data_IF_708956342783
#
_entry.id   IF_708956342783
#
_cell.length_a   1.000
_cell.length_b   1.000
_cell.length_c   1.000
_cell.angle_alpha   90.00
_cell.angle_beta   90.00
_cell.angle_gamma   90.00
#
_symmetry.space_group_name_H-M   'P 1'
#
loop_
_entity.id
_entity.type
_entity.pdbx_description
1 polymer ?
#
# COMPACT_ATOMS: atom_id res chain seq x y z
N UNK A 1 -3.08 9.71 16.57
CA UNK A 1 -2.46 9.01 15.11
C UNK A 1 -1.14 9.39 15.20
N UNK A 2 -0.13 8.17 14.41
CA UNK A 2 1.71 8.31 14.57
C UNK A 2 1.49 8.92 12.85
N UNK A 3 2.99 9.53 13.13
CA UNK A 3 3.36 9.86 11.57
C UNK A 3 4.45 9.34 11.34
N UNK A 4 4.73 9.40 10.29
CA UNK A 4 6.25 8.56 9.41
C UNK A 4 6.29 9.71 8.40
N UNK A 5 8.10 9.00 8.12
CA UNK A 5 8.38 10.48 6.59
C UNK A 5 8.10 9.32 5.57
N UNK A 6 7.93 10.06 4.67
CA UNK A 6 7.88 9.16 3.42
C UNK A 6 8.41 10.16 2.16
N UNK A 7 9.71 10.30 1.86
CA UNK A 7 10.45 11.01 1.48
C UNK A 7 10.83 12.29 2.29
N UNK A 8 9.93 13.50 1.61
CA UNK A 8 10.02 14.64 1.73
C UNK A 8 8.79 15.08 3.28
N UNK A 9 7.54 14.17 2.90
CA UNK A 9 6.78 14.19 2.97
C UNK A 9 6.28 13.32 4.75
N UNK A 10 5.21 14.02 5.47
CA UNK A 10 4.92 14.07 6.81
C UNK A 10 4.25 12.84 6.52
N UNK A 11 3.60 11.66 6.55
CA UNK A 11 2.36 10.38 6.62
C UNK A 11 1.95 9.99 7.75
N UNK A 12 0.44 9.77 7.72
CA UNK A 12 -0.21 9.09 8.99
C UNK A 12 0.86 7.76 8.26
N UNK A 13 1.18 6.67 9.96
CA UNK A 13 1.41 5.84 10.26
C UNK A 13 0.89 4.46 9.57
N UNK A 14 -0.17 4.75 9.39
CA UNK A 14 -1.01 3.34 8.56
C UNK A 14 -1.85 4.55 7.33
N UNK A 15 -1.80 4.17 6.46
CA UNK A 15 -2.15 4.35 5.07
C UNK A 15 -3.88 3.69 4.31
N UNK A 16 -4.41 4.01 3.68
CA UNK A 16 -5.49 3.63 3.34
C UNK A 16 -5.28 2.57 1.85
N UNK A 17 -5.43 0.99 1.91
CA UNK A 17 -5.16 0.84 0.53
C UNK A 17 -6.50 0.51 -0.06
N UNK A 18 -6.72 1.18 -1.04
CA UNK A 18 -8.25 1.83 -1.81
C UNK A 18 -8.17 0.68 -2.45
N UNK A 19 -7.72 -0.79 -3.49
CA UNK A 19 -8.15 -1.58 -3.70
C UNK A 19 -9.12 -2.29 -3.65
N UNK A 20 -9.83 -2.54 -2.52
CA UNK A 20 -10.94 -3.41 -2.33
C UNK A 20 -12.04 -2.84 -3.01
N UNK A 21 -12.26 -1.21 -2.86
CA UNK A 21 -13.30 -0.67 -3.16
C UNK A 21 -13.29 -0.48 -4.80
N UNK A 22 -12.50 -1.17 -5.40
CA UNK A 22 -13.17 -1.31 -7.03
C UNK A 22 -13.14 -2.11 -8.02
N UNK A 23 -11.97 -3.76 -7.14
CA UNK A 23 -12.54 -4.99 -7.05
C UNK A 23 -13.22 -5.54 -7.20
N UNK A 24 -13.21 -6.90 -7.44
CA UNK A 24 -14.51 -7.94 -7.34
C UNK A 24 -15.09 -8.42 -5.82
N UNK A 25 -15.96 -8.17 -5.73
CA UNK A 25 -16.96 -8.14 -4.39
C UNK A 25 -16.49 -6.76 -3.43
N UNK A 26 -16.31 -5.28 -4.23
CA UNK A 26 -16.43 -3.82 -4.16
C UNK A 26 -18.00 -3.56 -3.55
N UNK A 27 -17.83 -2.42 -2.65
CA UNK A 27 -19.13 -2.21 -1.91
C UNK A 27 -19.58 -1.14 -3.27
N UNK A 28 -20.82 -0.65 -3.01
CA UNK A 28 -21.52 0.60 -3.61
C UNK A 28 -21.08 1.56 -3.02
N UNK A 29 -20.70 2.68 -4.50
CA UNK A 29 -19.88 4.02 -4.68
C UNK A 29 -20.36 4.83 -3.40
N UNK A 30 -21.60 4.76 -2.28
CA UNK A 30 -21.75 5.60 -1.60
C UNK A 30 -21.28 5.40 -0.51
N UNK A 31 -20.71 4.04 -0.59
CA UNK A 31 -19.84 3.12 1.33
C UNK A 31 -18.87 3.45 0.84
N UNK A 32 -18.14 3.24 -0.47
CA UNK A 32 -16.61 3.58 -0.79
C UNK A 32 -16.56 4.77 -0.51
N UNK A 33 -17.06 5.76 -0.96
CA UNK A 33 -17.00 7.60 -0.71
C UNK A 33 -16.79 7.80 0.99
N UNK A 34 -17.87 6.99 1.96
CA UNK A 34 -17.56 6.70 2.91
C UNK A 34 -16.86 6.44 3.45
N UNK A 35 -15.99 5.05 3.44
CA UNK A 35 -14.74 4.64 4.15
C UNK A 35 -13.90 5.38 3.43
N UNK A 36 -13.66 5.92 2.32
CA UNK A 36 -12.40 7.17 2.40
C UNK A 36 -12.54 8.03 3.29
N UNK A 37 -13.47 8.74 3.38
CA UNK A 37 -14.02 9.81 4.25
C UNK A 37 -14.15 9.58 6.12
N UNK A 38 -14.15 8.41 5.93
CA UNK A 38 -13.57 8.06 7.54
C UNK A 38 -11.99 7.39 7.95
N UNK A 39 -11.37 7.14 6.68
CA UNK A 39 -9.78 7.28 6.68
C UNK A 39 -9.50 8.65 6.81
N UNK A 40 -10.32 9.76 6.27
CA UNK A 40 -9.53 11.17 6.30
C UNK A 40 -9.84 11.36 7.65
N UNK A 41 -10.77 11.21 8.04
CA UNK A 41 -11.78 11.32 10.08
C UNK A 41 -10.63 10.85 10.78
N UNK A 42 -10.38 9.88 10.51
CA UNK A 42 -9.46 8.75 11.81
C UNK A 42 -7.67 9.41 11.31
N UNK A 43 -7.92 10.90 10.90
CA UNK A 43 -6.68 11.14 10.56
C UNK A 43 -5.23 10.51 9.63
N UNK A 44 -6.12 9.17 8.31
CA UNK A 44 -5.48 8.91 7.69
C UNK A 44 -4.70 9.96 6.36
N UNK A 45 -3.63 10.48 6.16
CA UNK A 45 -2.95 11.11 4.94
C UNK A 45 -2.46 10.44 3.91
N UNK A 46 -2.35 9.01 4.09
CA UNK A 46 -1.91 8.01 2.25
C UNK A 46 -3.02 7.42 2.01
N UNK A 47 -3.30 7.72 0.78
CA UNK A 47 -4.26 7.02 0.30
C UNK A 47 -3.67 6.08 -1.23
N UNK A 48 -3.42 4.49 -0.96
CA UNK A 48 -3.06 3.73 -1.75
C UNK A 48 -3.94 3.64 -2.85
N UNK A 49 -3.85 3.61 -3.91
CA UNK A 49 -4.19 3.19 -5.36
C UNK A 49 -3.69 2.79 -6.59
N UNK A 50 -4.38 2.08 -7.78
CA UNK A 50 -3.55 2.50 -9.09
C UNK A 50 -4.72 2.77 -10.15
N UNK A 51 -4.14 2.51 -11.45
CA UNK A 51 -4.84 2.52 -12.90
C UNK A 51 -5.74 1.43 -13.07
N UNK A 52 -4.90 0.12 -12.44
CA UNK A 52 -5.30 -1.52 -12.69
C UNK A 52 -6.68 -1.73 -11.81
N UNK A 53 -6.69 -1.06 -10.80
CA UNK A 53 -7.86 -1.61 -9.93
C UNK A 53 -9.37 -1.14 -10.39
N UNK A 54 -9.96 -2.33 -10.96
CA UNK A 54 -10.90 -2.34 -11.73
C UNK A 54 -11.53 -3.70 -11.70
N UNK A 55 -12.72 -3.58 -12.28
CA UNK A 55 -13.07 -4.85 -12.55
C UNK A 55 -12.98 -5.89 -13.54
N UNK A 56 -12.70 -6.96 -14.19
CA UNK A 56 -12.05 -7.29 -15.33
C UNK A 56 -12.53 -6.85 -16.75
N UNK A 57 -11.98 -6.52 -17.58
CA UNK A 57 -12.65 -5.74 -18.74
C UNK A 57 -12.56 -4.39 -18.86
N UNK A 58 -13.19 -3.96 -17.57
CA UNK A 58 -13.82 -2.09 -17.54
C UNK A 58 -12.91 -1.61 -18.03
N UNK A 59 -12.73 -0.25 -17.75
CA UNK A 59 -11.67 0.54 -18.14
C UNK A 59 -10.80 1.08 -17.27
N UNK A 60 -9.34 1.11 -17.46
CA UNK A 60 -8.43 1.00 -16.28
C UNK A 60 -9.20 2.87 -15.29
N UNK A 61 -8.41 2.74 -14.08
CA UNK A 61 -8.44 3.66 -13.16
C UNK A 61 -9.97 3.87 -12.66
N UNK A 62 -10.71 3.16 -12.41
CA UNK A 62 -12.25 3.34 -11.49
C UNK A 62 -11.63 3.96 -10.22
N UNK A 63 -10.98 3.21 -9.57
CA UNK A 63 -10.74 3.45 -8.17
C UNK A 63 -9.82 4.97 -8.30
N UNK A 64 -9.14 4.98 -9.08
CA UNK A 64 -8.32 6.97 -9.19
C UNK A 64 -9.46 7.86 -9.01
N UNK A 65 -10.19 7.72 -9.99
CA UNK A 65 -11.79 8.34 -10.33
C UNK A 65 -12.35 8.48 -8.51
N UNK A 66 -12.80 7.55 -8.18
CA UNK A 66 -13.27 7.09 -7.03
C UNK A 66 -12.08 8.14 -6.25
N UNK A 67 -10.93 7.89 -5.49
CA UNK A 67 -10.49 8.51 -5.30
C UNK A 67 -10.74 9.87 -5.25
N UNK A 68 -10.76 10.54 -6.75
CA UNK A 68 -10.19 11.58 -6.42
C UNK A 68 -11.82 12.36 -6.13
N UNK A 69 -12.63 11.97 -6.69
CA UNK A 69 -14.36 12.26 -6.16
C UNK A 69 -14.16 11.73 -4.65
N UNK A 70 -13.67 11.16 -3.68
CA UNK A 70 -13.92 11.08 -2.34
C UNK A 70 -13.33 11.94 -2.14
N UNK A 71 -11.81 12.51 -2.56
CA UNK A 71 -11.48 14.30 -1.80
C UNK A 71 -12.10 15.41 -2.13
N UNK A 72 -13.27 15.16 -3.00
CA UNK A 72 -13.22 16.58 -4.09
C UNK A 72 -14.83 16.84 -2.94
N UNK A 73 -15.30 15.57 -2.41
CA UNK A 73 -16.58 15.62 -2.01
C UNK A 73 -16.29 15.83 -0.21
N UNK A 74 -15.28 15.56 0.67
CA UNK A 74 -15.19 15.54 1.85
C UNK A 74 -15.50 17.10 2.87
N UNK A 75 -15.26 17.69 1.82
CA UNK A 75 -15.53 18.93 2.36
C UNK A 75 -15.02 19.69 3.58
N UNK A 76 -13.53 19.23 4.08
CA UNK A 76 -12.67 19.81 5.10
C UNK A 76 -11.68 19.57 3.82
N UNK A 77 -10.47 20.30 4.25
CA UNK A 77 -9.01 20.18 3.42
C UNK A 77 -8.32 18.90 3.04
N UNK A 78 -7.73 18.82 2.52
CA UNK A 78 -7.11 17.72 1.72
C UNK A 78 -5.42 17.92 1.20
N UNK A 79 -5.28 18.65 1.04
CA UNK A 79 -3.90 19.54 1.08
C UNK A 79 -2.97 18.53 1.43
N UNK A 80 -2.88 17.97 2.29
CA UNK A 80 -1.51 17.16 3.38
C UNK A 80 -1.47 15.79 3.11
N UNK A 81 -3.21 15.34 2.32
CA UNK A 81 -3.62 13.82 1.96
C UNK A 81 -2.71 13.23 1.10
N UNK A 82 -1.49 12.72 0.87
CA UNK A 82 -0.30 11.86 -0.25
C UNK A 82 -1.57 11.13 -1.06
N UNK A 83 -1.65 11.21 -2.09
CA UNK A 83 -2.40 9.86 -2.92
C UNK A 83 -1.25 9.58 -3.64
N UNK A 84 -1.01 8.42 -3.63
CA UNK A 84 -0.18 7.09 -4.52
C UNK A 84 -0.97 6.23 -5.06
N UNK A 85 -0.57 6.39 -6.71
CA UNK A 85 -0.87 6.24 -7.27
C UNK A 85 0.24 4.81 -8.15
N UNK A 86 -0.17 3.89 -8.95
CA UNK A 86 0.84 2.80 -9.78
C UNK A 86 0.61 2.96 -11.24
N UNK A 87 1.29 2.62 -12.13
CA UNK A 87 1.33 1.79 -13.65
C UNK A 87 2.19 0.90 -13.29
N UNK A 88 1.96 0.14 -14.77
CA UNK A 88 2.47 -1.15 -15.43
C UNK A 88 1.71 -2.23 -15.59
N UNK A 89 1.19 -2.37 -14.46
CA UNK A 89 -0.21 -3.42 -14.06
C UNK A 89 -1.38 -3.49 -15.39
N UNK A 90 -1.85 -4.70 -15.51
CA UNK A 90 -3.19 -4.68 -16.26
C UNK A 90 -4.26 -5.06 -16.29
N UNK A 91 -5.36 -5.48 -16.15
CA UNK A 91 -6.50 -6.32 -15.53
C UNK A 91 -7.36 -6.51 -16.78
N UNK A 92 -6.93 -7.84 -18.23
CA UNK A 92 -7.92 -7.60 -19.45
C UNK A 92 -9.23 -8.56 -18.51
N UNK A 93 -9.94 -9.01 -19.73
CA UNK A 93 -11.52 -9.27 -19.46
C UNK A 93 -11.37 -10.69 -18.96
N UNK A 94 -10.19 -11.32 -19.44
CA UNK A 94 -10.05 -12.67 -18.60
C UNK A 94 -9.74 -12.87 -16.89
N UNK A 95 -9.36 -11.52 -16.45
CA UNK A 95 -9.71 -11.48 -14.90
C UNK A 95 -8.52 -11.87 -14.77
N UNK A 96 -7.07 -12.04 -15.73
CA UNK A 96 -5.58 -12.06 -15.13
C UNK A 96 -4.95 -10.74 -14.97
N UNK A 97 -4.01 -10.42 -14.21
CA UNK A 97 -2.75 -9.91 -13.91
C UNK A 97 -1.71 -9.71 -14.90
N UNK A 98 -1.82 -8.92 -15.58
CA UNK A 98 -0.27 -8.26 -16.84
C UNK A 98 0.43 -7.34 -16.48
N UNK A 99 1.49 -7.18 -17.17
CA UNK A 99 2.30 -6.57 -16.75
C UNK A 99 2.61 -5.72 -17.96
N UNK A 100 3.00 -4.72 -17.93
CA UNK A 100 3.66 -3.92 -19.10
C UNK A 100 4.65 -2.54 -18.49
N UNK A 101 5.77 -3.12 -18.61
CA UNK A 101 7.04 -1.92 -18.12
C UNK A 101 7.80 -0.83 -18.98
N UNK A 102 6.92 -1.10 -20.01
CA UNK A 102 7.68 -0.58 -21.55
C UNK A 102 7.90 1.46 -21.24
N UNK A 103 8.82 1.75 -21.10
CA UNK A 103 8.67 3.54 -20.45
C UNK A 103 7.76 4.58 -21.50
N UNK A 104 7.18 4.18 -22.55
CA UNK A 104 5.74 4.30 -23.53
C UNK A 104 4.64 4.07 -22.54
N UNK A 105 4.74 2.70 -22.06
CA UNK A 105 3.07 2.90 -21.51
C UNK A 105 3.13 3.38 -20.18
N UNK A 106 4.43 3.17 -19.62
CA UNK A 106 4.32 3.88 -17.92
C UNK A 106 3.94 5.20 -17.73
N UNK A 107 4.43 6.04 -18.74
CA UNK A 107 4.74 7.48 -19.72
C UNK A 107 2.91 7.64 -19.80
N UNK A 108 2.29 7.16 -20.40
CA UNK A 108 0.85 7.60 -20.61
C UNK A 108 0.29 6.65 -19.84
N UNK A 109 0.42 5.33 -19.18
CA UNK A 109 -0.57 5.05 -17.63
C UNK A 109 -0.64 6.65 -16.58
N UNK A 110 1.19 7.23 -16.74
CA UNK A 110 0.93 8.75 -15.61
C UNK A 110 0.15 9.45 -16.20
N UNK A 111 0.33 9.79 -17.74
CA UNK A 111 -0.67 10.88 -17.70
C UNK A 111 -2.29 10.69 -17.80
N UNK A 112 -2.39 9.50 -17.99
CA UNK A 112 -4.04 9.03 -17.60
C UNK A 112 -4.42 9.34 -16.44
N UNK A 113 -3.27 8.43 -15.65
CA UNK A 113 -3.75 8.99 -14.02
C UNK A 113 -4.04 10.45 -13.66
N UNK A 114 -3.08 11.01 -14.13
CA UNK A 114 -3.38 12.66 -13.74
C UNK A 114 -4.67 13.34 -13.98
N UNK A 115 -5.22 13.06 -15.41
CA UNK A 115 -6.85 13.32 -16.03
C UNK A 115 -7.56 12.84 -14.75
N UNK A 116 -7.84 11.85 -14.30
CA UNK A 116 -8.45 10.76 -13.66
C UNK A 116 -8.50 11.31 -12.19
N UNK A 117 -6.97 11.55 -11.55
CA UNK A 117 -7.19 12.09 -10.45
C UNK A 117 -7.01 13.74 -10.21
N UNK A 118 -7.28 14.20 -11.42
CA UNK A 118 -7.94 15.87 -11.23
C UNK A 118 -6.90 16.43 -11.03
N UNK A 119 -5.51 16.14 -11.23
CA UNK A 119 -4.26 17.07 -10.57
C UNK A 119 -3.59 17.24 -11.68
N UNK A 120 -2.22 18.23 -11.61
CA UNK A 120 -0.99 18.40 -12.64
C UNK A 120 -0.02 17.89 -12.07
N UNK A 121 0.17 16.88 -10.75
CA UNK A 121 1.37 16.90 -10.41
C UNK A 121 1.15 15.26 -9.94
N UNK A 122 1.25 14.28 -10.18
CA UNK A 122 0.89 12.79 -8.92
C UNK A 122 1.92 13.01 -7.77
N UNK A 123 1.06 13.12 -6.74
CA UNK A 123 2.02 13.19 -5.34
C UNK A 123 2.88 11.79 -5.07
N UNK A 124 2.88 10.55 -5.50
CA UNK A 124 3.72 9.32 -5.57
C UNK A 124 3.54 8.50 -6.35
N UNK A 125 3.84 8.17 -7.65
CA UNK A 125 4.07 7.37 -8.73
C UNK A 125 4.97 5.92 -8.68
N UNK A 126 4.47 4.68 -8.24
CA UNK A 126 4.82 3.49 -8.05
C UNK A 126 4.95 2.97 -9.77
N UNK A 127 5.92 1.99 -9.84
CA UNK A 127 6.08 1.09 -10.84
C UNK A 127 5.64 -0.06 -9.70
N UNK A 128 4.32 -0.61 -10.45
CA UNK A 128 3.86 -1.40 -9.93
C UNK A 128 3.99 -2.76 -9.81
N UNK A 129 4.45 -3.27 -11.28
CA UNK A 129 5.97 -4.73 -10.70
C UNK A 129 6.78 -4.48 -12.11
N UNK A 130 7.98 -4.93 -11.69
CA UNK A 130 8.60 -5.42 -12.78
C UNK A 130 8.07 -6.21 -13.78
N UNK A 131 8.19 -5.39 -15.27
CA UNK A 131 8.14 -6.57 -16.22
C UNK A 131 9.42 -7.01 -16.94
N UNK A 132 9.31 -8.53 -16.59
CA UNK A 132 10.74 -9.39 -17.17
C UNK A 132 10.48 -8.88 -18.62
N UNK A 133 9.96 -8.45 -19.54
CA UNK A 133 10.64 -8.42 -20.93
C UNK A 133 11.23 -7.06 -21.30
N UNK A 134 11.45 -6.32 -19.95
CA UNK A 134 11.92 -4.73 -20.28
C UNK A 134 12.71 -4.86 -19.08
N UNK A 135 14.25 -4.24 -19.56
CA UNK A 135 15.37 -4.33 -19.04
C UNK A 135 14.42 -2.82 -17.54
N UNK A 136 14.44 -3.48 -16.49
CA UNK A 136 13.97 -3.02 -14.89
C UNK A 136 14.55 -1.39 -15.04
N UNK A 137 15.91 -1.15 -15.64
CA UNK A 137 16.52 0.31 -15.66
C UNK A 137 15.78 1.41 -16.84
N UNK A 138 15.13 0.83 -17.39
CA UNK A 138 14.58 1.17 -18.75
C UNK A 138 13.04 1.82 -18.06
N UNK A 139 11.95 0.82 -17.39
CA UNK A 139 11.81 1.29 -16.73
C UNK A 139 11.36 2.54 -15.59
N UNK A 140 12.40 2.28 -14.89
CA UNK A 140 12.51 3.02 -13.70
C UNK A 140 13.34 4.55 -14.52
N UNK A 141 13.54 4.08 -15.75
CA UNK A 141 14.47 5.59 -15.89
C UNK A 141 13.57 6.81 -16.63
N UNK A 142 11.63 5.87 -17.05
CA UNK A 142 10.65 6.50 -17.34
C UNK A 142 10.21 7.31 -16.25
N UNK A 143 10.35 6.26 -15.05
CA UNK A 143 9.94 7.20 -13.69
C UNK A 143 10.98 8.57 -13.59
N UNK A 144 11.76 8.84 -13.84
CA UNK A 144 12.83 9.64 -13.74
C UNK A 144 12.38 10.83 -14.80
N UNK A 145 12.32 10.32 -16.13
CA UNK A 145 11.93 11.43 -16.98
C UNK A 145 10.28 11.94 -16.50
N UNK A 146 9.59 11.47 -15.57
CA UNK A 146 7.87 11.79 -15.33
C UNK A 146 8.50 12.65 -14.49
N UNK A 147 9.27 12.58 -13.24
CA UNK A 147 9.88 13.17 -12.35
C UNK A 147 10.28 14.59 -12.75
N UNK A 148 11.22 15.04 -13.94
CA UNK A 148 12.20 15.93 -15.02
C UNK A 148 10.81 16.75 -15.09
N UNK A 149 9.63 15.93 -15.81
CA UNK A 149 9.27 16.41 -16.50
C UNK A 149 7.87 17.56 -15.64
N UNK A 150 8.14 17.08 -14.09
CA UNK A 150 6.97 17.45 -12.94
C UNK A 150 5.77 17.41 -13.12
N UNK A 151 5.78 15.79 -13.96
CA UNK A 151 4.40 14.77 -13.78
C UNK A 151 4.05 14.14 -12.10
N UNK A 152 4.48 13.97 -11.97
CA UNK A 152 5.27 13.35 -10.89
C UNK A 152 5.98 14.14 -9.70
N UNK A 153 5.50 13.94 -8.39
CA UNK A 153 6.66 14.46 -7.31
C UNK A 153 7.31 13.66 -6.48
N UNK A 154 7.15 12.54 -6.40
CA UNK A 154 7.65 11.71 -5.55
C UNK A 154 7.46 9.77 -6.39
N UNK A 155 8.72 9.27 -6.85
CA UNK A 155 8.88 7.88 -7.09
C UNK A 155 8.73 6.69 -6.29
N UNK A 156 8.26 5.63 -6.30
CA UNK A 156 8.58 4.46 -5.85
C UNK A 156 8.73 3.18 -6.84
N UNK A 157 9.01 2.25 -6.37
CA UNK A 157 8.84 0.53 -6.58
C UNK A 157 7.96 -0.38 -6.31
N UNK A 158 7.42 -1.10 -6.89
CA UNK A 158 6.95 -1.94 -6.16
C UNK A 158 7.14 -3.45 -6.78
N UNK A 159 6.88 -4.78 -5.88
CA UNK A 159 7.35 -6.05 -5.67
C UNK A 159 8.29 -6.03 -6.78
N UNK A 160 9.17 -5.62 -6.20
CA UNK A 160 10.89 -5.57 -6.14
C UNK A 160 11.97 -6.07 -5.46
N UNK A 161 13.03 -7.28 -5.59
CA UNK A 161 14.02 -7.35 -5.21
C UNK A 161 15.14 -6.35 -4.62
N UNK A 162 16.11 -6.92 -3.49
CA UNK A 162 16.84 -6.23 -3.13
C UNK A 162 18.22 -5.30 -4.33
N UNK A 163 18.40 -6.49 -5.14
CA UNK A 163 19.03 -5.40 -6.31
C UNK A 163 18.50 -4.73 -7.22
N UNK A 164 17.14 -4.76 -7.59
CA UNK A 164 16.52 -3.90 -8.25
C UNK A 164 15.92 -2.35 -7.79
N UNK A 165 16.12 -3.06 -5.62
CA UNK A 165 15.71 -1.47 -5.03
C UNK A 165 16.85 -0.35 -5.06
N UNK A 166 18.05 -1.53 -5.31
CA UNK A 166 19.62 -0.80 -5.44
C UNK A 166 19.99 0.07 -6.42
N UNK A 167 19.08 -0.87 -7.74
CA UNK A 167 19.18 -0.20 -9.05
C UNK A 167 18.53 1.12 -9.42
N UNK A 168 16.99 1.15 -8.75
CA UNK A 168 16.08 2.16 -8.55
C UNK A 168 16.74 3.24 -7.78
N UNK A 169 17.23 3.06 -6.98
CA UNK A 169 17.93 4.13 -5.91
C UNK A 169 19.20 4.84 -6.65
N UNK A 170 20.24 4.41 -7.57
CA UNK A 170 21.05 4.52 -8.06
C UNK A 170 20.67 5.94 -9.68
N UNK A 171 19.61 5.40 -9.82
CA UNK A 171 19.30 5.91 -11.15
C UNK A 171 18.17 7.44 -10.67
N UNK A 172 17.43 7.04 -9.52
CA UNK A 172 16.14 8.29 -9.08
C UNK A 172 16.71 8.89 -8.25
N UNK A 173 17.88 8.49 -6.94
CA UNK A 173 18.64 8.97 -6.24
C UNK A 173 17.96 9.42 -5.00
N UNK A 174 17.13 10.45 -4.16
CA UNK A 174 16.48 10.93 -2.91
C UNK A 174 15.26 10.81 -3.34
N UNK A 175 14.54 11.08 -4.68
CA UNK A 175 13.53 10.49 -5.21
C UNK A 175 13.04 9.47 -5.04
N UNK A 176 13.47 8.38 -5.26
CA UNK A 176 12.52 6.99 -4.63
C UNK A 176 12.75 7.16 -3.14
N UNK A 177 10.93 7.08 -3.15
CA UNK A 177 11.02 7.42 -1.80
C UNK A 177 10.18 6.10 -0.73
N UNK A 178 9.24 5.15 -1.77
CA UNK A 178 9.10 4.12 -1.08
C UNK A 178 9.28 2.76 -1.81
N UNK A 179 9.04 1.76 -1.56
CA UNK A 179 9.03 0.09 -1.95
C UNK A 179 7.95 -0.28 -1.07
N UNK A 180 6.77 -1.48 -2.23
CA UNK A 180 5.62 -1.48 -1.45
C UNK A 180 5.91 -3.08 -1.99
N UNK A 181 5.79 -3.72 -0.67
CA UNK A 181 6.15 -5.66 -1.10
C UNK A 181 5.03 -6.19 -0.16
N UNK A 182 4.60 -7.61 -0.48
CA UNK A 182 4.14 -8.14 0.44
C UNK A 182 4.92 -8.12 1.86
N UNK A 183 3.90 -7.72 2.29
CA UNK A 183 4.38 -8.15 3.79
C UNK A 183 3.22 -8.46 5.04
N UNK A 184 2.96 -9.61 5.99
CA UNK A 184 2.71 -9.76 7.16
C UNK A 184 2.98 -10.35 8.03
N UNK A 185 1.73 -11.56 8.93
CA UNK A 185 2.04 -12.24 9.91
C UNK A 185 2.56 -13.24 9.08
N UNK A 186 1.89 -14.09 8.27
CA UNK A 186 1.86 -15.07 6.90
C UNK A 186 3.03 -15.05 6.02
N UNK A 187 3.66 -13.78 5.42
CA UNK A 187 4.09 -13.62 4.50
C UNK A 187 5.27 -13.09 4.68
N UNK A 188 6.69 -13.43 5.19
CA UNK A 188 8.01 -12.96 5.54
C UNK A 188 8.85 -12.28 4.27
N UNK A 189 8.68 -12.61 3.07
CA UNK A 189 9.88 -13.22 2.03
C UNK A 189 10.84 -12.21 2.02
N UNK A 190 9.79 -10.68 2.20
CA UNK A 190 10.59 -9.60 1.80
C UNK A 190 11.12 -8.75 3.31
N UNK A 191 11.80 -9.62 4.37
CA UNK A 191 12.71 -9.02 5.57
C UNK A 191 14.04 -8.20 4.94
N UNK A 192 14.65 -8.98 3.21
CA UNK A 192 15.77 -8.28 3.35
C UNK A 192 15.70 -7.02 2.87
N UNK A 193 14.40 -6.65 1.94
CA UNK A 193 14.11 -5.75 1.16
C UNK A 193 13.23 -4.10 2.44
N UNK A 194 13.18 -4.99 3.60
CA UNK A 194 12.72 -3.75 4.67
C UNK A 194 13.77 -3.65 5.37
N UNK A 195 14.70 -4.60 5.14
CA UNK A 195 16.52 -3.76 5.63
C UNK A 195 17.05 -2.91 4.95
N UNK A 196 16.82 -3.34 3.61
CA UNK A 196 17.53 -2.10 3.19
C UNK A 196 16.89 -0.87 2.84
N UNK A 197 15.82 -1.12 2.90
CA UNK A 197 14.40 0.21 3.24
C UNK A 197 15.07 1.07 4.46
N UNK A 198 14.95 0.63 5.55
CA UNK A 198 15.36 1.25 6.71
C UNK A 198 17.23 1.84 6.31
N UNK A 199 18.36 0.72 5.55
CA UNK A 199 19.23 1.57 5.41
C UNK A 199 19.28 2.86 4.77
N UNK A 200 18.47 2.60 3.78
CA UNK A 200 17.90 3.86 2.81
C UNK A 200 17.21 4.97 3.22
N UNK A 201 16.53 4.94 4.13
CA UNK A 201 15.83 5.62 4.87
C UNK A 201 14.48 5.75 3.98
N UNK A 202 14.01 4.58 3.02
CA UNK A 202 12.60 4.80 1.84
C UNK A 202 11.30 4.20 2.96
N UNK A 203 10.58 4.91 2.49
CA UNK A 203 9.14 4.34 3.45
C UNK A 203 8.89 2.64 2.45
N UNK A 204 8.76 1.77 3.64
CA UNK A 204 8.33 0.25 3.43
C UNK A 204 6.92 0.22 3.61
N UNK A 205 6.08 0.09 2.61
CA UNK A 205 4.49 -0.15 2.11
C UNK A 205 4.21 -1.67 2.11
N UNK A 206 4.05 -2.28 3.15
CA UNK A 206 3.17 -3.52 3.09
C UNK A 206 1.83 -3.53 2.70
N UNK A 207 1.83 -4.24 1.44
CA UNK A 207 0.65 -4.64 0.83
C UNK A 207 -0.01 -5.97 1.30
N UNK A 208 -1.42 -6.26 1.91
CA UNK A 208 -1.88 -7.12 2.52
C UNK A 208 -1.43 -7.62 3.38
N UNK A 209 -1.09 -6.27 4.56
CA UNK A 209 -0.60 -6.16 5.97
C UNK A 209 -1.13 -7.60 6.66
N UNK A 210 -2.66 -7.48 6.34
CA UNK A 210 -2.97 -8.81 7.60
C UNK A 210 -2.88 -10.32 6.77
N UNK A 211 -1.99 -10.30 6.07
CA UNK A 211 -2.28 -11.75 5.79
C UNK A 211 -1.80 -12.61 6.86
N UNK A 212 -2.81 -14.02 7.24
CA UNK A 212 -2.78 -14.99 8.11
C UNK A 212 -3.81 -14.42 9.51
N UNK A 213 -4.14 -13.21 9.65
CA UNK A 213 -4.63 -12.31 10.53
C UNK A 213 -6.65 -12.06 10.25
N UNK A 214 -6.80 -11.84 9.10
CA UNK A 214 -8.06 -11.42 8.35
C UNK A 214 -7.46 -11.93 6.69
N UNK A 215 -8.39 -12.03 6.52
CA UNK A 215 -8.82 -12.44 4.78
C UNK A 215 -8.27 -11.44 3.94
N UNK A 216 -7.64 -11.25 3.21
CA UNK A 216 -7.36 -10.07 1.84
C UNK A 216 -8.49 -10.68 0.88
N UNK A 217 -8.56 -9.70 -0.13
CA UNK A 217 -9.69 -9.66 -1.15
C UNK A 217 -8.31 -10.65 -2.47
N UNK A 218 -7.32 -10.86 -2.21
CA UNK A 218 -5.82 -11.75 -2.85
C UNK A 218 -6.10 -12.90 -2.44
N UNK A 219 -6.16 -13.21 -1.33
CA UNK A 219 -6.57 -14.77 -0.54
C UNK A 219 -7.51 -15.38 -1.44
N UNK A 220 -7.06 -16.70 -2.19
CA UNK A 220 -8.56 -17.09 -2.57
C UNK A 220 -9.27 -17.74 -1.30
N UNK A 221 -10.35 -18.48 -1.59
CA UNK A 221 -11.23 -19.00 -0.73
C UNK A 221 -10.36 -19.34 0.82
N UNK A 222 -10.84 -19.16 1.73
CA UNK A 222 -10.37 -18.88 3.39
C UNK A 222 -9.53 -20.92 3.53
N UNK A 223 -8.35 -20.92 3.46
CA UNK A 223 -7.73 -22.06 4.13
C UNK A 223 -8.26 -22.41 5.39
N UNK A 224 -8.94 -23.60 5.43
CA UNK A 224 -8.94 -23.88 7.08
C UNK A 224 -7.67 -24.57 7.61
N UNK A 225 -7.14 -23.43 8.57
CA UNK A 225 -5.87 -23.87 8.91
C UNK A 225 -5.13 -22.45 10.05
N UNK A 226 -5.17 -21.20 9.11
CA UNK A 226 -4.91 -20.48 10.16
C UNK A 226 -4.83 -19.61 11.34
N UNK A 227 -6.22 -20.14 12.53
CA UNK A 227 -6.49 -19.58 13.74
C UNK A 227 -5.16 -20.11 14.73
N UNK A 228 -4.89 -21.00 14.71
CA UNK A 228 -3.97 -21.95 15.84
C UNK A 228 -2.55 -20.88 15.28
N UNK A 229 -2.41 -20.85 14.51
CA UNK A 229 -0.90 -20.33 14.28
C UNK A 229 -0.40 -18.94 14.59
N UNK A 230 -1.43 -18.06 14.52
CA UNK A 230 -1.23 -17.40 15.20
C UNK A 230 -2.46 -16.67 16.15
N UNK A 231 -2.51 -17.58 16.80
CA UNK A 231 -3.09 -16.83 18.38
C UNK A 231 -2.80 -16.47 19.11
N UNK A 232 -1.42 -15.91 19.10
CA UNK A 232 -0.47 -15.04 19.73
C UNK A 232 -1.21 -13.94 19.55
N UNK A 233 -1.61 -13.71 18.62
CA UNK A 233 -2.28 -11.64 18.08
C UNK A 233 -3.78 -12.00 19.12
N UNK A 234 -4.63 -13.21 18.52
CA UNK A 234 -5.73 -12.63 18.97
C UNK A 234 -5.51 -12.67 20.78
N UNK A 235 -4.53 -13.43 21.73
CA UNK A 235 -4.41 -13.40 22.82
C UNK A 235 -3.83 -11.91 23.41
N UNK A 236 -3.00 -11.35 22.71
CA UNK A 236 -2.64 -9.91 22.85
C UNK A 236 -3.81 -8.89 22.79
N UNK A 237 -4.58 -9.21 21.29
CA UNK A 237 -5.73 -8.49 21.51
C UNK A 237 -6.56 -8.32 22.59
N UNK A 238 -7.19 -9.93 22.70
CA UNK A 238 -8.24 -9.69 24.09
C UNK A 238 -7.89 -8.70 25.22
N UNK A 239 -5.88 -9.25 25.74
CA UNK A 239 -5.58 -8.48 26.77
C UNK A 239 -5.51 -6.92 26.19
N UNK A 240 -5.51 -6.23 25.37
CA UNK A 240 -5.50 -4.69 24.90
C UNK A 240 -6.67 -4.39 24.95
N UNK A 241 -8.44 -5.28 24.35
CA UNK A 241 -9.46 -5.18 24.62
C UNK A 241 -9.56 -4.38 22.97
N UNK A 242 -8.50 -4.85 22.25
CA UNK A 242 -8.46 -4.12 20.63
C UNK A 242 -8.63 -5.29 19.54
N UNK A 243 -8.65 -5.28 18.39
CA UNK A 243 -8.82 -6.32 17.36
C UNK A 243 -7.51 -7.01 17.26
N UNK A 244 -7.39 -8.20 16.72
CA UNK A 244 -6.02 -8.72 15.96
C UNK A 244 -5.80 -8.14 14.87
N UNK A 245 -6.43 -7.22 14.38
CA UNK A 245 -5.76 -6.63 12.86
C UNK A 245 -5.29 -5.42 13.60
N UNK A 246 -5.80 -4.81 15.07
CA UNK A 246 -4.87 -3.96 15.67
C UNK A 246 -3.61 -4.38 16.01
N UNK A 247 -3.93 -5.19 16.31
CA UNK A 247 -2.59 -5.96 17.11
C UNK A 247 -1.20 -6.30 15.85
N UNK A 248 -2.22 -6.86 15.29
CA UNK A 248 -1.22 -6.93 13.05
C UNK A 248 -0.34 -5.89 12.61
N UNK A 249 -1.29 -4.38 12.94
CA UNK A 249 -0.91 -3.40 12.29
C UNK A 249 0.59 -2.96 13.44
N UNK A 250 0.06 -2.57 14.42
CA UNK A 250 1.37 -1.91 15.84
C UNK A 250 2.44 -2.85 15.63
N UNK A 251 2.24 -4.15 15.50
CA UNK A 251 3.54 -5.15 15.14
C UNK A 251 4.34 -4.85 14.30
N UNK A 252 3.03 -4.65 12.56
CA UNK A 252 4.00 -4.24 11.61
C UNK A 252 5.20 -2.79 11.77
N UNK A 253 4.36 -2.08 12.17
CA UNK A 253 4.79 -0.72 12.57
C UNK A 253 5.92 -0.50 13.56
N UNK A 254 6.00 -1.92 14.53
CA UNK A 254 7.30 -1.73 15.45
C UNK A 254 8.38 -2.64 15.03
N UNK A 255 8.32 -3.00 13.56
CA UNK A 255 9.59 -3.80 12.75
C UNK A 255 10.61 -2.53 12.60
N UNK A 256 9.98 -1.35 11.97
CA UNK A 256 10.97 -0.47 11.76
C UNK A 256 9.91 0.65 11.47
N UNK A 257 11.40 1.94 12.01
CA UNK A 257 10.56 3.06 11.71
C UNK A 257 9.81 3.77 10.22
N UNK A 258 10.37 3.18 9.34
CA UNK A 258 10.04 2.73 7.64
C UNK A 258 8.99 2.02 7.35
N UNK A 259 8.30 1.82 7.90
CA UNK A 259 7.34 0.76 7.96
C UNK A 259 5.59 1.75 8.03
N UNK A 260 5.05 1.45 6.79
CA UNK A 260 3.82 1.81 6.58
C UNK A 260 2.99 1.31 6.21
N UNK A 261 1.99 0.64 6.69
CA UNK A 261 1.38 -0.63 6.17
C UNK A 261 -0.16 0.08 5.62
N UNK A 262 -0.50 -0.29 4.56
CA UNK A 262 -1.48 0.05 3.55
C UNK A 262 -3.00 -0.76 3.51
N UNK A 263 -3.27 -1.25 5.18
CA UNK A 263 -4.12 -2.85 4.71
C UNK A 263 -5.75 -1.99 4.09
N UNK A 264 -6.36 -2.95 3.02
CA UNK A 264 -6.91 -3.01 2.30
C UNK A 264 -8.22 -2.59 3.69
N UNK A 265 -9.42 -1.47 3.05
CA UNK A 265 -10.91 -1.54 3.47
C UNK A 265 -11.80 -1.60 2.16
N UNK A 266 -13.00 -2.57 2.71
CA UNK A 266 -14.41 -1.69 1.82
C UNK A 266 -15.31 -0.95 2.71
N UNK A 267 -15.24 -0.94 4.45
CA UNK A 267 -16.28 -0.36 5.20
C UNK A 267 -15.64 0.93 6.34
N UNK A 268 -16.46 1.88 6.22
CA UNK A 268 -16.13 3.03 7.45
C UNK A 268 -15.32 2.04 8.82
N UNK A 269 -15.87 1.14 9.24
CA UNK A 269 -15.80 0.60 10.21
C UNK A 269 -14.39 0.09 10.55
N UNK A 270 -14.10 -0.75 9.15
CA UNK A 270 -12.76 -1.11 8.83
C UNK A 270 -11.35 -0.44 9.13
N UNK A 271 -12.01 0.69 8.32
CA UNK A 271 -10.38 1.73 8.29
C UNK A 271 -10.12 2.40 9.71
N UNK A 272 -11.28 2.98 10.49
CA UNK A 272 -11.28 3.30 11.54
C UNK A 272 -10.85 2.69 12.69
N UNK A 273 -11.06 1.21 12.41
CA UNK A 273 -10.03 0.30 13.15
C UNK A 273 -8.30 -0.28 13.28
N UNK A 274 -8.02 -0.15 11.50
CA UNK A 274 -7.43 -0.42 11.17
C UNK A 274 -6.00 1.15 11.69
N UNK A 275 -6.63 2.25 11.47
CA UNK A 275 -5.98 3.75 11.77
C UNK A 275 -5.91 3.52 13.42
N UNK A 276 -6.99 2.96 14.44
CA UNK A 276 -6.71 2.92 15.54
C UNK A 276 -5.04 2.15 16.19
N UNK A 277 -4.67 1.50 15.14
CA UNK A 277 -3.56 0.66 15.79
C UNK A 277 -2.34 1.66 15.42
N UNK A 278 -2.48 2.71 14.90
CA UNK A 278 -1.32 3.20 14.74
C UNK A 278 -0.97 4.28 16.11
N UNK A 279 -2.08 4.01 17.66
CA UNK A 279 -1.69 4.40 18.58
C UNK A 279 -1.72 3.40 19.46
N UNK A 280 -1.89 2.08 19.20
CA UNK A 280 -1.54 0.76 19.95
C UNK A 280 -0.04 1.00 20.49
N UNK A 281 0.26 0.81 21.80
CA UNK A 281 1.64 0.28 21.97
C UNK A 281 2.26 -1.02 22.62
N UNK A 282 2.18 -2.12 21.86
CA UNK A 282 3.07 -3.24 22.75
C UNK A 282 4.20 -3.19 23.21
N UNK A 283 4.00 -4.26 24.26
CA UNK A 283 5.22 -4.70 24.97
C UNK A 283 6.38 -4.75 24.69
N UNK A 284 7.56 -4.85 24.86
CA UNK A 284 8.29 -5.83 24.52
C UNK A 284 8.74 -7.29 24.57
N UNK A 285 7.96 -7.63 25.90
CA UNK A 285 7.58 -9.24 25.75
C UNK A 285 6.41 -9.57 24.61
N UNK A 286 5.60 -8.72 24.35
CA UNK A 286 4.14 -9.10 23.32
C UNK A 286 4.80 -9.19 22.27
N UNK A 287 5.78 -8.14 21.18
CA UNK A 287 6.69 -8.51 20.51
C UNK A 287 7.37 -9.06 19.95
N UNK A 288 8.29 -9.69 21.54
CA UNK A 288 8.67 -11.04 21.22
C UNK A 288 8.09 -12.37 20.73
N UNK A 289 6.78 -12.44 21.55
CA UNK A 289 5.69 -13.58 21.60
C UNK A 289 5.09 -13.46 20.36
N UNK A 290 4.95 -12.72 19.83
CA UNK A 290 4.26 -12.80 18.36
C UNK A 290 5.35 -12.46 17.26
N UNK A 291 6.49 -12.43 17.60
CA UNK A 291 7.73 -12.92 16.63
C UNK A 291 7.92 -14.16 16.66
N UNK A 292 7.85 -14.98 17.61
CA UNK A 292 7.79 -16.28 17.52
C UNK A 292 6.78 -17.01 17.11
N UNK A 293 5.63 -16.45 17.34
CA UNK A 293 4.39 -16.67 16.45
C UNK A 293 4.10 -17.02 14.84
N UNK A 294 5.45 -15.95 14.38
CA UNK A 294 5.75 -15.74 12.56
C UNK A 294 6.64 -16.64 12.18
N UNK A 295 7.69 -16.91 13.25
CA UNK A 295 8.74 -17.59 12.84
C UNK A 295 7.73 -18.97 11.99
N UNK A 296 8.83 -19.54 11.16
CA UNK A 296 8.11 -20.59 10.17
C UNK A 296 8.63 -21.88 11.38
N UNK A 297 7.93 -22.97 12.01
CA UNK A 297 8.34 -23.88 12.50
C UNK A 297 9.43 -24.78 11.83
N UNK A 298 10.78 -24.84 11.82
CA UNK A 298 11.89 -25.08 11.19
C UNK A 298 11.42 -26.66 11.08
#
# INVERSE_FOLDING_TARGET
MRYRILGDRRVSAIGLGAMPLSIEGHPDEARALATVHAALDAGVTLLDTADSYHLPGADPGHNEHLVARALATYGNDTADVLVATKGGRGRPADGSWTVNGTPRHLKGAAEASLKRLGVEAIGLYQLHKPDPEVPFEESVGALRELLDEGKIRLAGVSNTDVDQIRAAHAILGDRLVSVQNQYSPAVRDSEAELRLCAELELAFLPWSPLGGISRSSLDGPSRVGGQVRFGAFHAVAAAHRVSPQQVCLAWLLARSPVVVPIPGASRPETIRDSAAAADLVLATEELARLDEAVTPAG
#
